data_IF_951200730044
#
_entry.id   IF_951200730044
#
_cell.length_a   1.000
_cell.length_b   1.000
_cell.length_c   1.000
_cell.angle_alpha   90.00
_cell.angle_beta   90.00
_cell.angle_gamma   90.00
#
_symmetry.space_group_name_H-M   'P 1'
#
loop_
_entity.id
_entity.type
_entity.pdbx_description
1 polymer ?
#
# COMPACT_ATOMS: atom_id res chain seq x y z
N UNK A 1 36.09 -33.10 -16.86
CA UNK A 1 35.98 -34.02 -16.12
C UNK A 1 34.97 -35.20 -16.63
N UNK A 2 34.90 -36.31 -16.75
CA UNK A 2 34.07 -37.24 -16.99
C UNK A 2 33.16 -37.22 -16.07
N UNK A 3 32.06 -36.99 -16.00
CA UNK A 3 30.65 -36.98 -15.05
C UNK A 3 30.21 -38.53 -15.05
N UNK A 4 29.43 -39.15 -14.61
CA UNK A 4 28.72 -40.46 -14.10
C UNK A 4 27.73 -40.05 -14.67
N UNK A 5 26.83 -41.25 -15.67
CA UNK A 5 25.59 -41.18 -16.10
C UNK A 5 24.74 -41.90 -14.96
N UNK A 6 23.79 -41.33 -14.67
CA UNK A 6 22.94 -41.70 -14.03
C UNK A 6 21.78 -41.75 -14.33
N UNK A 7 21.44 -44.03 -14.23
CA UNK A 7 20.09 -44.31 -14.59
C UNK A 7 19.07 -43.48 -13.92
N UNK A 8 18.30 -42.63 -14.32
CA UNK A 8 16.80 -42.44 -13.45
C UNK A 8 15.75 -42.96 -13.46
N UNK A 9 15.46 -44.23 -14.64
CA UNK A 9 14.97 -45.20 -15.00
C UNK A 9 13.49 -44.01 -15.76
N UNK A 10 14.26 -42.52 -16.41
CA UNK A 10 13.99 -41.76 -17.18
C UNK A 10 12.68 -41.05 -16.47
N UNK A 11 12.75 -41.28 -15.19
CA UNK A 11 12.54 -39.80 -14.40
C UNK A 11 12.96 -38.59 -14.34
N UNK A 12 12.83 -37.45 -14.27
CA UNK A 12 13.27 -35.91 -14.51
C UNK A 12 14.04 -36.21 -12.78
N UNK A 13 15.33 -36.19 -13.01
CA UNK A 13 15.95 -36.41 -11.29
C UNK A 13 15.85 -34.84 -10.23
N UNK A 14 16.20 -35.03 -9.11
CA UNK A 14 16.46 -33.73 -8.27
C UNK A 14 14.61 -33.15 -8.21
N UNK A 15 13.51 -33.95 -7.94
CA UNK A 15 12.29 -33.46 -8.39
C UNK A 15 11.60 -32.39 -9.27
N UNK A 16 12.42 -32.31 -10.59
CA UNK A 16 12.70 -31.57 -11.81
C UNK A 16 12.51 -30.12 -11.44
N UNK A 17 13.54 -29.98 -10.30
CA UNK A 17 14.24 -28.25 -10.04
C UNK A 17 14.88 -28.17 -11.02
N UNK A 18 16.62 -28.54 -10.89
CA UNK A 18 17.29 -28.98 -11.82
C UNK A 18 17.82 -29.71 -12.67
N UNK A 19 18.90 -29.76 -13.57
CA UNK A 19 19.51 -31.49 -13.95
C UNK A 19 20.48 -31.44 -12.85
N UNK A 20 21.39 -32.66 -12.90
CA UNK A 20 22.58 -32.77 -12.32
C UNK A 20 23.83 -32.08 -12.99
N UNK A 21 23.82 -31.62 -14.18
CA UNK A 21 24.64 -30.14 -14.97
C UNK A 21 24.03 -29.11 -13.75
N UNK A 22 23.27 -28.83 -13.69
CA UNK A 22 23.17 -27.49 -13.41
C UNK A 22 23.49 -27.14 -11.89
N UNK A 23 23.09 -28.39 -10.76
CA UNK A 23 23.13 -28.72 -9.86
C UNK A 23 24.78 -29.00 -9.36
N UNK A 24 25.37 -28.93 -10.30
CA UNK A 24 27.22 -28.94 -10.32
C UNK A 24 27.50 -27.63 -10.41
N UNK A 25 27.19 -26.32 -10.43
CA UNK A 25 27.50 -25.42 -10.85
C UNK A 25 27.74 -24.66 -9.67
N UNK A 26 28.70 -23.91 -9.15
CA UNK A 26 28.83 -23.29 -8.09
C UNK A 26 27.81 -22.38 -7.95
N UNK A 27 27.22 -21.84 -6.81
CA UNK A 27 26.41 -20.73 -6.16
C UNK A 27 26.66 -19.84 -5.42
N UNK A 28 25.95 -19.03 -4.50
CA UNK A 28 26.83 -18.38 -3.96
C UNK A 28 26.56 -19.04 -2.18
N UNK A 29 27.48 -18.72 -1.78
CA UNK A 29 27.81 -18.94 -0.03
C UNK A 29 26.68 -18.33 0.35
N UNK A 30 26.55 -19.17 1.79
CA UNK A 30 25.40 -18.49 2.78
C UNK A 30 25.74 -17.30 2.75
N UNK A 31 26.80 -16.83 3.09
CA UNK A 31 27.18 -15.01 3.60
C UNK A 31 27.07 -14.27 2.02
N UNK A 32 27.20 -14.39 0.88
CA UNK A 32 26.68 -13.54 0.22
C UNK A 32 25.50 -14.06 -0.01
N UNK A 33 24.62 -15.00 -0.09
CA UNK A 33 22.96 -14.90 -0.42
C UNK A 33 22.56 -14.04 0.74
N UNK A 34 23.18 -14.30 2.31
CA UNK A 34 22.32 -12.95 3.33
C UNK A 34 22.74 -11.83 2.73
N UNK A 35 23.80 -11.47 2.40
CA UNK A 35 24.34 -10.24 2.22
C UNK A 35 23.48 -8.98 0.76
N UNK A 36 22.96 -10.22 0.05
CA UNK A 36 22.30 -10.12 -0.75
C UNK A 36 20.75 -9.66 -0.60
N UNK A 37 20.62 -10.46 0.56
CA UNK A 37 18.50 -10.46 0.62
C UNK A 37 19.12 -9.25 1.75
N UNK A 38 20.15 -8.90 3.09
CA UNK A 38 19.47 -8.04 3.12
C UNK A 38 19.25 -6.20 2.32
N UNK A 39 20.08 -6.20 1.55
CA UNK A 39 20.35 -5.18 0.65
C UNK A 39 19.07 -5.17 -0.15
N UNK A 40 17.55 -6.16 -0.69
CA UNK A 40 16.64 -6.34 -0.95
C UNK A 40 15.94 -5.94 0.01
N UNK A 41 15.71 -6.51 1.53
CA UNK A 41 15.12 -6.35 2.53
C UNK A 41 14.87 -4.79 2.70
N UNK A 42 16.42 -4.05 2.70
CA UNK A 42 16.75 -2.38 3.01
C UNK A 42 15.97 -1.75 1.91
N UNK A 43 16.14 -2.51 0.99
CA UNK A 43 15.27 -1.56 -0.30
C UNK A 43 13.55 -1.78 -0.31
N UNK A 44 12.98 -2.52 -0.08
CA UNK A 44 11.77 -2.84 0.27
C UNK A 44 11.20 -2.75 1.60
N UNK A 45 11.95 -2.53 2.42
CA UNK A 45 11.28 -1.65 3.63
C UNK A 45 11.52 -0.25 3.54
N UNK A 46 12.46 0.42 2.61
CA UNK A 46 12.19 1.88 2.37
C UNK A 46 11.40 2.09 0.86
N UNK A 47 10.88 1.54 0.27
CA UNK A 47 9.72 1.50 -0.76
C UNK A 47 8.35 1.66 -0.02
N UNK A 48 7.98 0.70 0.83
CA UNK A 48 6.99 1.00 2.07
C UNK A 48 7.07 2.19 2.77
N UNK A 49 8.15 3.16 2.89
CA UNK A 49 8.04 4.30 3.82
C UNK A 49 7.91 4.90 2.92
N UNK A 50 8.67 5.26 1.85
CA UNK A 50 8.07 6.12 0.57
C UNK A 50 6.64 6.15 0.03
N UNK A 51 6.34 4.99 -0.18
CA UNK A 51 4.66 4.81 -0.81
C UNK A 51 4.36 5.40 0.64
N UNK A 52 4.16 5.14 1.90
CA UNK A 52 3.49 5.51 2.87
C UNK A 52 3.85 7.16 3.40
N UNK A 53 4.84 7.80 3.10
CA UNK A 53 4.86 9.12 3.21
C UNK A 53 4.65 10.55 2.26
N UNK A 54 4.07 9.69 0.75
CA UNK A 54 3.37 10.41 -0.28
C UNK A 54 2.30 10.11 -0.55
N UNK A 55 1.27 8.89 0.11
CA UNK A 55 0.26 8.33 -0.34
C UNK A 55 -0.59 9.90 -0.22
N UNK A 56 -0.83 10.15 0.74
CA UNK A 56 -2.18 11.59 1.00
C UNK A 56 -1.55 12.57 0.34
N UNK A 57 -0.23 12.98 0.19
CA UNK A 57 -0.07 14.32 -0.64
C UNK A 57 -0.51 13.77 -2.17
N UNK A 58 -0.22 12.86 -2.97
CA UNK A 58 -0.51 12.21 -4.02
C UNK A 58 -2.03 12.59 -4.46
N UNK A 59 -2.19 13.62 -5.49
CA UNK A 59 -3.36 14.27 -5.40
C UNK A 59 -4.29 12.88 -6.72
N UNK A 60 -3.51 12.15 -7.18
CA UNK A 60 -3.69 11.12 -8.62
C UNK A 60 -4.60 9.79 -7.89
N UNK A 61 -6.03 9.86 -7.73
CA UNK A 61 -6.27 8.70 -6.94
C UNK A 61 -6.32 7.33 -7.42
N UNK A 62 -5.88 7.03 -8.74
CA UNK A 62 -5.09 5.80 -9.38
C UNK A 62 -3.98 5.50 -8.90
N UNK A 63 -3.33 6.40 -8.62
CA UNK A 63 -1.75 6.43 -7.57
C UNK A 63 -2.36 6.09 -6.35
N UNK A 64 -2.55 7.01 -5.73
CA UNK A 64 -3.10 6.15 -4.38
C UNK A 64 -3.74 4.35 -4.04
N UNK A 65 -4.39 4.23 -5.11
CA UNK A 65 -4.61 2.98 -5.07
C UNK A 65 -3.98 1.93 -5.14
N UNK A 66 -2.63 1.84 -5.92
CA UNK A 66 -1.91 1.59 -6.29
C UNK A 66 -0.51 1.64 -5.38
N UNK A 67 -0.32 2.78 -4.77
CA UNK A 67 0.36 3.03 -3.80
C UNK A 67 0.61 2.27 -2.40
N UNK A 68 -1.40 1.82 -1.65
CA UNK A 68 -1.51 0.95 -0.98
C UNK A 68 -1.23 -0.49 -1.03
N UNK A 69 -1.66 -0.65 -2.57
CA UNK A 69 -1.08 -2.25 -3.10
C UNK A 69 0.33 -2.63 -2.73
N UNK A 70 1.07 -1.34 -3.53
CA UNK A 70 2.71 -2.07 -3.65
C UNK A 70 3.33 -2.00 -2.68
N UNK A 71 2.93 -0.93 -1.28
CA UNK A 71 3.83 -0.98 0.07
C UNK A 71 3.24 -1.96 0.61
N UNK A 72 1.98 -2.89 0.72
CA UNK A 72 1.42 -3.86 1.12
C UNK A 72 3.09 -5.22 0.48
N UNK A 73 3.28 -5.07 -0.96
CA UNK A 73 3.75 -6.27 -1.12
C UNK A 73 5.22 -6.04 -0.83
N UNK A 74 5.96 -4.84 -0.81
CA UNK A 74 7.12 -4.50 -0.28
C UNK A 74 6.90 -4.86 1.30
N UNK A 75 5.81 -4.90 2.23
CA UNK A 75 5.86 -5.53 3.49
C UNK A 75 6.09 -6.79 3.74
N UNK A 76 5.57 -7.13 2.51
CA UNK A 76 5.61 -8.87 2.55
C UNK A 76 7.12 -9.11 2.19
N UNK A 77 7.65 -8.60 1.15
CA UNK A 77 8.63 -9.29 0.39
C UNK A 77 9.79 -8.91 1.57
N UNK A 78 9.69 -7.83 2.40
CA UNK A 78 10.65 -7.99 3.86
C UNK A 78 10.23 -8.90 4.26
N UNK A 79 9.32 -9.15 4.93
CA UNK A 79 9.17 -10.19 6.29
C UNK A 79 9.70 -11.25 5.38
N UNK A 80 9.15 -11.76 4.33
CA UNK A 80 9.87 -12.83 3.91
C UNK A 80 11.13 -13.24 3.59
N UNK A 81 12.06 -12.33 3.47
CA UNK A 81 12.98 -12.54 3.65
C UNK A 81 14.02 -12.39 4.74
N UNK A 82 12.96 -11.63 5.72
CA UNK A 82 13.74 -11.57 7.19
C UNK A 82 13.23 -12.65 7.93
N UNK A 83 12.22 -13.19 7.36
CA UNK A 83 12.24 -15.25 8.00
C UNK A 83 13.24 -15.63 7.47
N UNK A 84 13.78 -15.71 5.77
CA UNK A 84 14.73 -16.77 5.23
C UNK A 84 16.10 -16.16 5.66
N UNK A 85 16.30 -14.91 5.79
CA UNK A 85 17.64 -14.61 6.89
C UNK A 85 17.24 -15.22 7.99
N UNK A 86 16.72 -15.41 8.60
CA UNK A 86 16.52 -16.36 10.03
C UNK A 86 16.48 -17.54 10.34
N UNK A 87 16.56 -17.98 9.00
CA UNK A 87 16.93 -19.44 8.70
C UNK A 87 17.88 -20.26 8.45
N UNK A 88 18.93 -19.18 8.09
CA UNK A 88 20.53 -18.96 7.62
C UNK A 88 21.61 -18.96 8.64
N UNK A 89 20.70 -17.97 9.58
CA UNK A 89 22.14 -17.12 10.78
C UNK A 89 21.06 -17.32 11.56
N UNK A 90 22.58 -17.55 13.01
CA UNK A 90 21.70 -17.01 14.01
C UNK A 90 22.15 -15.76 14.71
N UNK A 91 20.99 -15.10 15.45
CA UNK A 91 20.89 -13.87 15.92
C UNK A 91 22.60 -13.30 16.74
N UNK A 92 22.72 -12.10 16.32
CA UNK A 92 22.00 -10.54 15.80
C UNK A 92 21.88 -10.67 14.11
N UNK A 93 20.70 -11.14 13.54
CA UNK A 93 20.87 -10.71 12.38
C UNK A 93 21.24 -9.34 11.60
N UNK A 94 20.63 -8.36 12.44
CA UNK A 94 20.84 -6.81 11.41
C UNK A 94 20.12 -6.12 10.30
N UNK A 95 19.26 -6.97 10.34
CA UNK A 95 17.81 -6.88 9.61
C UNK A 95 17.50 -5.47 9.85
N UNK A 96 17.71 -4.47 10.70
CA UNK A 96 17.26 -3.09 10.45
C UNK A 96 18.60 -2.12 10.04
N UNK A 97 19.67 -2.92 10.23
CA UNK A 97 20.78 -1.87 9.53
C UNK A 97 20.81 -1.37 8.24
N UNK A 98 21.73 -0.61 8.06
CA UNK A 98 21.67 0.10 6.52
C UNK A 98 22.86 -0.57 6.11
N UNK A 99 22.92 -1.78 5.03
CA UNK A 99 23.63 -2.45 4.60
C UNK A 99 24.95 -2.02 3.59
N UNK A 100 24.37 -0.63 3.55
CA UNK A 100 25.55 0.59 2.60
C UNK A 100 25.56 1.70 2.92
N UNK A 101 25.99 2.36 3.06
CA UNK A 101 25.79 3.84 3.45
C UNK A 101 25.23 4.25 1.95
N UNK A 102 25.92 4.01 0.47
CA UNK A 102 25.38 4.56 -0.74
C UNK A 102 24.13 4.67 -1.11
N UNK A 103 23.59 3.19 -0.66
CA UNK A 103 22.40 2.50 -1.16
C UNK A 103 21.37 3.33 0.06
N UNK A 104 21.75 3.64 1.72
CA UNK A 104 20.97 4.34 2.20
C UNK A 104 20.50 6.04 1.29
N UNK A 105 22.18 6.48 1.37
CA UNK A 105 21.94 7.82 -0.01
C UNK A 105 20.81 7.64 -0.72
N UNK A 106 20.85 6.86 -1.59
CA UNK A 106 20.48 7.05 -3.07
C UNK A 106 18.49 6.55 -2.52
N UNK A 107 18.17 6.10 -1.55
CA UNK A 107 16.81 6.35 -1.35
C UNK A 107 16.71 7.60 -0.55
N UNK A 108 17.20 7.82 0.32
CA UNK A 108 16.96 9.50 1.35
C UNK A 108 16.73 10.37 -0.35
N UNK A 109 17.58 10.09 -1.25
CA UNK A 109 17.00 11.39 -2.18
C UNK A 109 16.11 10.52 -3.16
N UNK A 110 15.79 9.60 -3.30
CA UNK A 110 14.15 9.16 -4.29
C UNK A 110 13.27 9.26 -3.05
N UNK A 111 12.90 9.49 -1.70
CA UNK A 111 11.72 10.00 -1.28
C UNK A 111 11.38 11.34 -1.46
N UNK A 112 12.34 12.46 -1.81
CA UNK A 112 12.47 13.55 -1.72
C UNK A 112 11.95 14.15 -3.22
N UNK A 113 11.41 13.31 -4.32
CA UNK A 113 10.22 13.46 -5.08
C UNK A 113 9.38 14.67 -4.93
N UNK A 114 9.67 15.47 -5.71
CA UNK A 114 8.53 17.13 -5.51
C UNK A 114 7.43 16.66 -6.39
N UNK A 115 7.13 15.70 -7.01
CA UNK A 115 5.48 15.77 -7.74
C UNK A 115 5.65 14.35 -7.75
N UNK A 116 4.23 14.00 -8.56
CA UNK A 116 3.48 12.75 -8.73
C UNK A 116 4.77 12.17 -9.77
N UNK A 117 4.82 12.84 -11.20
CA UNK A 117 5.87 12.26 -12.24
C UNK A 117 7.49 12.17 -11.49
N UNK A 118 8.15 12.76 -10.75
CA UNK A 118 9.13 12.13 -10.16
C UNK A 118 9.00 11.19 -9.62
N UNK A 119 8.40 11.41 -8.25
CA UNK A 119 8.07 10.26 -7.49
C UNK A 119 7.99 8.86 -8.46
N UNK A 120 6.46 8.44 -9.00
CA UNK A 120 7.02 7.74 -9.91
C UNK A 120 7.33 7.53 -10.85
N UNK A 121 8.38 8.24 -11.49
CA UNK A 121 9.69 7.76 -12.25
C UNK A 121 10.84 7.33 -11.53
N UNK A 122 11.29 8.09 -10.22
CA UNK A 122 12.41 7.26 -8.97
C UNK A 122 11.82 5.83 -8.75
N UNK A 123 10.55 5.39 -8.51
CA UNK A 123 10.54 4.13 -8.10
C UNK A 123 9.62 3.01 -9.53
N UNK A 124 9.37 3.09 -10.35
CA UNK A 124 8.92 2.43 -11.85
C UNK A 124 10.25 2.32 -12.67
N UNK A 125 10.87 3.43 -13.18
CA UNK A 125 11.82 4.00 -13.74
C UNK A 125 13.16 3.09 -13.47
N UNK A 126 13.87 3.52 -11.96
CA UNK A 126 14.59 3.05 -11.21
C UNK A 126 14.88 2.18 -10.44
N UNK A 127 14.08 2.68 -9.26
CA UNK A 127 13.81 1.97 -8.22
C UNK A 127 13.87 0.52 -8.75
N UNK A 128 12.53 0.21 -9.07
CA UNK A 128 11.75 -1.34 -8.95
C UNK A 128 12.81 -1.93 -10.17
N UNK A 129 12.95 -1.66 -11.23
CA UNK A 129 13.69 -1.61 -12.65
C UNK A 129 14.94 -2.22 -11.96
N UNK A 130 15.88 -1.66 -11.30
CA UNK A 130 17.25 -2.21 -10.62
C UNK A 130 17.19 -3.46 -9.91
N UNK A 131 16.10 -3.30 -8.69
CA UNK A 131 15.72 -4.47 -7.88
C UNK A 131 15.13 -5.91 -8.61
N UNK A 132 14.25 -5.77 -9.65
CA UNK A 132 13.78 -6.94 -10.87
C UNK A 132 15.33 -7.24 -11.90
N UNK A 133 16.01 -6.63 -11.92
CA UNK A 133 17.48 -6.63 -12.32
C UNK A 133 18.49 -7.81 -11.54
N UNK A 134 18.80 -7.69 -10.24
CA UNK A 134 19.38 -7.65 -9.16
C UNK A 134 18.68 -9.25 -9.18
N UNK A 135 17.65 -8.99 -8.94
CA UNK A 135 16.54 -10.20 -8.14
C UNK A 135 17.52 -11.55 -9.51
N UNK A 136 16.54 -10.91 -11.24
CA UNK A 136 16.92 -11.43 -11.84
C UNK A 136 18.38 -12.33 -12.31
N UNK A 137 19.02 -11.44 -12.01
CA UNK A 137 20.57 -12.27 -11.81
C UNK A 137 21.02 -13.08 -10.54
N UNK A 138 20.44 -12.49 -9.58
CA UNK A 138 20.65 -14.08 -9.00
C UNK A 138 19.81 -14.86 -8.96
N UNK A 139 18.57 -15.29 -9.68
CA UNK A 139 17.99 -16.21 -9.49
C UNK A 139 18.73 -16.78 -11.00
N UNK A 140 19.97 -16.26 -11.73
CA UNK A 140 20.49 -17.13 -13.29
C UNK A 140 21.49 -17.13 -11.99
N UNK A 141 22.06 -17.03 -11.85
CA UNK A 141 23.47 -17.52 -10.75
C UNK A 141 23.41 -18.08 -9.67
N UNK A 142 22.74 -18.47 -9.39
CA UNK A 142 22.57 -19.11 -8.03
C UNK A 142 22.02 -20.43 -8.17
N UNK A 143 22.66 -21.32 -7.21
CA UNK A 143 22.40 -23.38 -7.21
C UNK A 143 20.77 -23.23 -6.85
N UNK A 144 20.21 -23.43 -7.90
CA UNK A 144 18.53 -24.00 -7.13
C UNK A 144 18.22 -25.12 -6.37
N UNK A 145 19.50 -25.79 -6.50
CA UNK A 145 19.16 -26.85 -5.35
C UNK A 145 19.59 -26.66 -4.18
N UNK A 146 21.16 -26.05 -3.87
CA UNK A 146 21.57 -25.76 -2.93
C UNK A 146 20.52 -24.33 -1.35
N UNK A 147 19.96 -23.51 -2.78
CA UNK A 147 18.94 -22.37 -2.55
C UNK A 147 18.13 -22.40 -2.41
N UNK A 148 17.48 -23.82 -2.71
CA UNK A 148 15.77 -23.82 -3.45
C UNK A 148 14.83 -22.78 -2.55
N UNK A 149 14.96 -22.91 -1.26
CA UNK A 149 13.75 -22.05 -0.58
C UNK A 149 14.26 -20.18 -1.20
N UNK A 150 15.65 -20.00 -1.09
CA UNK A 150 15.45 -18.34 -1.89
C UNK A 150 15.09 -18.60 -2.90
N UNK A 151 15.18 -19.53 -3.59
CA UNK A 151 15.14 -19.49 -5.49
C UNK A 151 13.64 -18.78 -5.52
N UNK A 152 12.76 -19.82 -4.45
CA UNK A 152 11.03 -19.87 -4.47
C UNK A 152 10.57 -18.36 -3.98
N UNK A 153 11.47 -17.59 -2.96
CA UNK A 153 11.08 -16.35 -2.52
C UNK A 153 11.22 -15.42 -3.66
N UNK A 154 12.23 -15.41 -4.03
CA UNK A 154 12.96 -14.30 -5.13
C UNK A 154 11.89 -14.65 -6.45
N UNK A 155 11.33 -15.86 -6.94
CA UNK A 155 10.99 -15.69 -7.94
C UNK A 155 9.45 -15.41 -7.51
N UNK A 156 9.07 -15.10 -6.68
CA UNK A 156 7.41 -14.85 -6.20
C UNK A 156 7.77 -13.20 -6.23
N UNK A 157 8.89 -12.90 -5.71
CA UNK A 157 9.17 -11.52 -5.71
C UNK A 157 9.52 -10.93 -7.15
N UNK A 158 10.10 -11.36 -7.41
CA UNK A 158 10.45 -10.89 -9.30
C UNK A 158 8.86 -10.46 -10.07
N UNK A 159 8.32 -11.68 -9.91
CA UNK A 159 7.19 -11.38 -10.47
C UNK A 159 6.16 -10.25 -10.30
N UNK A 160 6.37 -9.97 -8.50
CA UNK A 160 5.42 -8.96 -8.44
C UNK A 160 5.97 -7.56 -8.58
N UNK A 161 7.17 -7.42 -8.74
CA UNK A 161 8.17 -6.05 -9.13
C UNK A 161 7.49 -6.05 -10.93
N UNK A 162 8.15 -7.11 -11.40
CA UNK A 162 7.51 -7.39 -13.03
C UNK A 162 5.99 -6.52 -13.06
N UNK A 163 5.23 -6.97 -12.24
CA UNK A 163 4.15 -6.80 -12.38
C UNK A 163 3.71 -5.16 -12.17
N UNK A 164 4.58 -4.70 -11.22
CA UNK A 164 4.27 -3.09 -10.84
C UNK A 164 5.00 -2.34 -11.37
N UNK A 165 6.65 -2.91 -12.04
CA UNK A 165 6.84 -2.09 -13.15
C UNK A 165 5.92 -1.21 -14.09
N UNK A 166 5.31 -2.39 -14.98
CA UNK A 166 4.56 -2.61 -16.49
C UNK A 166 2.82 -1.46 -15.61
N UNK A 167 2.24 -1.76 -14.44
CA UNK A 167 1.66 -0.62 -14.16
C UNK A 167 2.26 1.16 -13.92
N UNK A 168 3.55 0.98 -13.37
CA UNK A 168 4.09 2.56 -13.24
C UNK A 168 4.64 2.92 -14.38
N UNK A 169 4.78 2.29 -15.43
CA UNK A 169 5.21 2.42 -16.84
C UNK A 169 3.95 3.31 -17.59
N UNK A 170 2.97 2.29 -17.45
CA UNK A 170 1.58 2.53 -17.92
C UNK A 170 1.08 3.94 -17.16
N UNK A 171 1.28 4.29 -15.95
CA UNK A 171 0.70 5.12 -15.10
C UNK A 171 1.80 6.61 -15.43
N UNK A 172 3.21 6.30 -15.70
CA UNK A 172 4.00 7.73 -16.03
C UNK A 172 3.49 7.41 -17.43
N UNK A 173 3.31 7.30 -18.24
CA UNK A 173 2.58 7.04 -20.13
C UNK A 173 1.88 8.44 -19.66
N UNK A 174 0.49 8.48 -18.56
CA UNK A 174 -0.81 8.73 -18.78
C UNK A 174 -0.73 10.53 -18.63
N UNK A 175 0.86 10.57 -17.33
CA UNK A 175 1.01 11.52 -16.88
C UNK A 175 2.03 12.34 -17.45
N UNK A 176 2.98 11.90 -18.10
CA UNK A 176 3.81 12.68 -19.04
C UNK A 176 2.74 13.36 -20.39
N UNK A 177 2.57 14.18 -20.38
CA UNK A 177 1.80 14.36 -21.43
C UNK A 177 2.11 16.06 -22.05
N UNK A 178 3.47 16.17 -21.78
CA UNK A 178 4.22 17.25 -22.08
C UNK A 178 5.86 17.44 -21.55
N UNK A 179 6.11 17.95 -23.02
CA UNK A 179 7.49 17.53 -22.95
C UNK A 179 8.44 18.40 -21.95
N UNK A 180 7.93 19.00 -21.31
CA UNK A 180 8.00 19.93 -19.21
C UNK A 180 8.03 19.07 -18.56
N UNK A 181 7.31 17.96 -18.39
CA UNK A 181 6.99 16.50 -17.84
C UNK A 181 7.91 15.77 -18.14
N UNK A 182 8.12 15.42 -19.65
CA UNK A 182 9.53 14.67 -19.66
C UNK A 182 11.17 14.71 -19.81
N UNK A 183 10.70 15.91 -19.41
CA UNK A 183 12.39 16.66 -19.29
C UNK A 183 12.32 16.69 -17.17
N UNK A 184 11.38 16.80 -16.94
CA UNK A 184 11.30 16.59 -15.17
C UNK A 184 11.79 15.36 -14.76
N UNK A 185 10.85 14.49 -15.51
CA UNK A 185 10.85 12.60 -15.37
C UNK A 185 12.61 12.34 -15.78
N UNK A 186 12.63 12.90 -17.07
CA UNK A 186 14.60 12.57 -17.60
C UNK A 186 15.45 12.72 -16.49
N UNK A 187 15.29 14.13 -15.88
CA UNK A 187 16.31 15.00 -15.37
C UNK A 187 16.41 14.20 -13.63
N UNK A 188 15.10 13.48 -13.52
CA UNK A 188 15.33 12.99 -12.44
C UNK A 188 15.32 11.10 -12.09
N UNK A 189 15.61 10.72 -12.93
CA UNK A 189 15.74 9.44 -13.31
C UNK A 189 17.55 9.65 -13.64
N UNK A 190 18.08 10.72 -14.26
CA UNK A 190 19.44 10.41 -14.30
C UNK A 190 19.67 10.82 -13.13
N UNK A 191 19.32 11.67 -12.48
CA UNK A 191 20.00 11.64 -10.79
C UNK A 191 19.86 11.00 -10.05
N UNK A 192 18.87 9.87 -9.83
CA UNK A 192 18.71 8.58 -8.99
C UNK A 192 19.59 7.28 -9.76
N UNK A 193 20.19 7.74 -10.81
CA UNK A 193 20.81 6.60 -11.56
C UNK A 193 22.36 6.87 -10.99
N UNK A 194 22.79 8.36 -10.94
CA UNK A 194 23.84 8.88 -10.59
C UNK A 194 24.23 8.15 -8.61
N UNK A 195 23.35 8.39 -8.05
CA UNK A 195 23.06 7.82 -6.68
C UNK A 195 23.45 6.09 -6.77
N UNK A 196 22.42 6.01 -7.62
CA UNK A 196 22.62 4.49 -7.79
C UNK A 196 24.35 3.72 -8.18
N UNK A 197 24.49 4.60 -9.28
CA UNK A 197 26.26 4.11 -9.51
C UNK A 197 26.91 4.55 -8.34
N UNK A 198 27.14 5.20 -7.43
CA UNK A 198 28.27 5.35 -6.76
C UNK A 198 27.40 4.39 -5.37
N UNK A 199 26.56 3.72 -5.25
CA UNK A 199 26.04 2.44 -4.52
C UNK A 199 26.68 1.20 -5.18
N UNK A 200 27.25 1.31 -6.11
CA UNK A 200 27.95 0.05 -7.01
C UNK A 200 26.61 -1.09 -7.38
N UNK A 201 25.30 -0.35 -7.86
CA UNK A 201 24.12 -1.06 -8.46
C UNK A 201 23.37 -1.28 -6.40
N UNK A 202 22.07 -2.33 -6.57
CA UNK A 202 20.92 -3.11 -6.14
C UNK A 202 21.88 -3.91 -5.48
N UNK A 203 22.93 -4.96 -6.25
CA UNK A 203 23.88 -5.85 -5.55
C UNK A 203 25.22 -5.52 -4.97
N UNK A 204 25.01 -3.98 -5.26
CA UNK A 204 26.70 -4.18 -4.83
C UNK A 204 27.92 -4.31 -5.32
N UNK A 205 27.81 -5.02 -6.69
CA UNK A 205 28.70 -5.92 -7.01
C UNK A 205 29.18 -5.04 -8.21
N UNK A 206 28.76 -3.92 -8.59
CA UNK A 206 29.37 -2.81 -9.79
C UNK A 206 30.02 -1.96 -9.55
N UNK A 207 31.58 -1.56 -9.81
CA UNK A 207 32.66 -0.75 -9.28
C UNK A 207 32.02 0.60 -9.22
N UNK A 208 32.02 1.34 -8.20
CA UNK A 208 30.98 2.55 -7.89
C UNK A 208 31.99 3.81 -8.28
N UNK A 209 30.76 4.65 -8.72
CA UNK A 209 31.44 5.99 -9.60
C UNK A 209 30.95 6.92 -8.70
N UNK A 210 32.03 7.86 -8.69
CA UNK A 210 31.78 9.20 -7.58
C UNK A 210 30.49 10.01 -8.69
N UNK A 211 29.54 10.11 -7.68
CA UNK A 211 28.48 10.60 -7.79
C UNK A 211 28.77 12.26 -8.03
N UNK A 212 28.70 12.99 -9.62
CA UNK A 212 28.51 14.49 -9.46
C UNK A 212 27.21 14.84 -8.96
N UNK A 213 26.55 14.59 -8.93
CA UNK A 213 25.05 15.33 -8.41
C UNK A 213 24.70 15.79 -7.39
N UNK A 214 24.17 16.96 -7.20
CA UNK A 214 24.20 17.65 -6.17
C UNK A 214 23.26 17.09 -5.09
N UNK A 215 22.87 16.56 -4.02
CA UNK A 215 22.08 15.90 -3.68
C UNK A 215 21.08 17.09 -2.98
N UNK A 216 19.48 16.27 -3.57
CA UNK A 216 18.45 16.71 -2.86
C UNK A 216 18.38 16.89 -1.12
N UNK A 217 19.04 15.79 -0.73
CA UNK A 217 18.92 15.47 0.69
C UNK A 217 20.02 16.36 1.44
N UNK A 218 19.74 16.94 2.57
CA UNK A 218 20.11 17.67 3.61
C UNK A 218 20.59 17.02 4.81
N UNK A 219 21.03 15.86 4.32
CA UNK A 219 21.29 14.56 5.34
C UNK A 219 20.03 14.65 6.51
N UNK A 220 18.50 15.61 6.59
CA UNK A 220 18.19 15.31 7.82
C UNK A 220 17.21 14.21 7.18
N UNK A 221 16.33 13.89 8.44
CA UNK A 221 14.94 12.77 7.63
C UNK A 221 13.81 13.39 7.10
N UNK A 222 13.66 13.07 6.09
CA UNK A 222 12.48 13.43 5.28
C UNK A 222 11.14 13.87 5.80
N UNK A 223 11.19 15.27 5.88
CA UNK A 223 9.56 15.92 6.49
C UNK A 223 8.27 15.24 5.49
N UNK A 224 7.59 14.53 5.72
CA UNK A 224 6.23 14.30 4.98
C UNK A 224 5.38 15.13 4.75
N UNK A 225 4.92 16.24 3.69
CA UNK A 225 3.58 16.39 3.85
C UNK A 225 2.42 15.80 4.03
N UNK A 226 1.63 16.36 5.19
CA UNK A 226 0.45 15.62 5.60
C UNK A 226 -0.93 16.18 5.47
N UNK A 227 -0.91 16.86 4.08
CA UNK A 227 -2.20 17.42 3.80
C UNK A 227 -2.80 16.39 2.13
N UNK A 228 -3.51 15.75 2.51
CA UNK A 228 -4.33 14.98 1.63
C UNK A 228 -4.42 15.67 0.41
N UNK A 229 -4.52 15.64 -1.03
CA UNK A 229 -4.88 16.08 -1.55
C UNK A 229 -5.99 14.75 -2.98
N UNK A 230 -6.56 15.33 -3.55
CA UNK A 230 -7.53 14.76 -5.15
C UNK A 230 -7.18 16.02 -6.27
N UNK A 231 -7.30 15.17 -7.26
CA UNK A 231 -6.46 15.84 -8.72
C UNK A 231 -8.26 16.51 -9.02
N UNK A 232 -8.17 17.09 -10.28
CA UNK A 232 -9.25 18.00 -10.59
C UNK A 232 -10.78 17.39 -10.82
N UNK A 233 -10.75 15.91 -11.27
CA UNK A 233 -11.68 15.44 -11.08
C UNK A 233 -12.51 15.61 -10.08
N UNK A 234 -12.32 15.80 -9.12
CA UNK A 234 -12.94 15.47 -7.61
C UNK A 234 -13.46 17.06 -7.11
N UNK A 235 -14.88 17.26 -6.91
CA UNK A 235 -15.98 18.20 -6.81
C UNK A 235 -16.09 18.36 -5.19
N UNK A 236 -15.62 19.45 -4.38
CA UNK A 236 -16.74 19.47 -3.02
C UNK A 236 -15.95 18.48 -2.08
N UNK A 237 -15.05 18.20 -1.77
CA UNK A 237 -14.12 17.06 -1.02
C UNK A 237 -14.63 17.71 0.59
N UNK A 238 -15.02 18.51 1.03
CA UNK A 238 -15.81 18.45 2.33
C UNK A 238 -16.92 18.34 2.65
N UNK A 239 -18.30 18.32 1.12
CA UNK A 239 -19.10 18.05 1.43
C UNK A 239 -19.63 16.82 1.99
N UNK A 240 -20.52 17.19 3.22
CA UNK A 240 -20.74 15.89 4.03
C UNK A 240 -22.71 16.01 4.21
N UNK A 241 -23.32 16.82 3.12
CA UNK A 241 -24.91 16.48 2.94
C UNK A 241 -25.41 15.54 2.77
N UNK A 242 -24.77 14.35 2.24
CA UNK A 242 -25.11 13.38 1.80
C UNK A 242 -25.11 13.08 3.41
N UNK A 243 -25.98 11.72 4.07
CA UNK A 243 -26.17 11.15 5.12
C UNK A 243 -25.70 9.46 4.97
N UNK A 244 -24.78 8.99 4.25
CA UNK A 244 -23.97 7.85 3.61
C UNK A 244 -24.46 6.96 4.70
N UNK A 245 -23.75 7.38 5.93
CA UNK A 245 -23.91 6.43 6.91
C UNK A 245 -24.98 5.94 8.09
N UNK A 246 -26.45 6.80 7.47
CA UNK A 246 -27.92 6.49 7.63
C UNK A 246 -29.19 6.08 6.97
N UNK A 247 -28.33 5.96 5.60
CA UNK A 247 -30.01 5.74 4.13
C UNK A 247 -29.55 4.05 4.33
N UNK A 248 -28.53 3.30 4.74
CA UNK A 248 -28.75 1.91 4.64
C UNK A 248 -29.31 1.10 5.81
N UNK A 249 -29.56 1.98 7.00
CA UNK A 249 -30.71 1.64 8.06
C UNK A 249 -31.49 2.15 7.86
N UNK A 250 -31.81 3.09 7.73
CA UNK A 250 -33.35 3.37 7.03
C UNK A 250 -34.38 2.77 6.33
N UNK A 251 -35.31 1.90 7.07
CA UNK A 251 -36.38 0.97 5.96
C UNK A 251 -36.86 1.45 5.46
N UNK A 252 -37.44 2.95 5.65
CA UNK A 252 -38.10 3.62 4.54
C UNK A 252 -37.04 4.44 2.95
N UNK A 253 -36.07 3.92 3.35
CA UNK A 253 -35.15 4.11 1.59
C UNK A 253 -35.23 2.57 1.20
N UNK A 254 -35.11 2.75 -0.25
CA UNK A 254 -35.51 1.68 -0.99
C UNK A 254 -34.64 0.92 -1.08
N UNK A 255 -34.41 -0.62 -1.52
CA UNK A 255 -33.01 -1.48 -1.53
C UNK A 255 -32.28 -1.18 -2.35
N UNK A 256 -32.31 -0.31 -2.89
CA UNK A 256 -31.60 0.06 -4.14
C UNK A 256 -30.86 0.84 -3.80
N UNK A 257 -30.98 2.59 -2.84
CA UNK A 257 -30.74 3.38 -2.35
C UNK A 257 -30.07 3.33 -0.96
N UNK A 258 -30.22 1.58 -0.35
CA UNK A 258 -29.81 1.09 0.55
C UNK A 258 -28.16 0.50 0.38
N UNK A 259 -28.67 -0.47 -1.44
CA UNK A 259 -27.12 -0.75 -1.46
C UNK A 259 -25.84 0.54 -2.27
N UNK A 260 -26.64 1.20 -2.48
CA UNK A 260 -25.95 2.40 -3.38
C UNK A 260 -25.36 3.17 -1.69
N UNK A 261 -25.76 3.39 -1.13
CA UNK A 261 -25.25 3.73 0.28
C UNK A 261 -24.27 3.42 1.25
N UNK A 262 -24.36 1.42 1.04
CA UNK A 262 -23.26 0.83 0.85
C UNK A 262 -22.11 0.72 0.32
N UNK A 263 -22.23 0.81 -0.90
CA UNK A 263 -21.11 0.88 -2.09
C UNK A 263 -20.32 2.08 -1.31
N UNK A 264 -21.11 3.46 -1.77
CA UNK A 264 -21.02 4.91 -1.47
C UNK A 264 -19.89 5.21 0.05
N UNK A 265 -20.59 4.26 1.47
CA UNK A 265 -19.31 3.85 2.25
C UNK A 265 -18.46 3.57 1.82
N UNK A 266 -18.02 2.67 1.18
CA UNK A 266 -16.83 1.71 0.65
C UNK A 266 -15.89 2.66 -0.03
N UNK A 267 -16.30 3.41 -0.70
CA UNK A 267 -15.76 4.42 -1.99
C UNK A 267 -15.03 5.46 -1.31
N UNK A 268 -15.75 5.58 0.14
CA UNK A 268 -15.15 6.97 0.83
C UNK A 268 -14.05 6.46 1.97
N UNK A 269 -13.77 5.46 1.96
CA UNK A 269 -12.87 4.90 2.66
C UNK A 269 -11.68 5.27 2.22
N UNK A 270 -10.75 5.81 1.14
CA UNK A 270 -9.75 5.76 0.86
C UNK A 270 -9.45 7.46 1.39
N UNK A 271 -10.14 8.06 2.52
CA UNK A 271 -9.97 8.82 3.50
C UNK A 271 -9.08 7.37 4.49
N UNK A 272 -9.48 6.44 4.56
CA UNK A 272 -8.64 5.79 5.83
C UNK A 272 -7.19 5.83 5.54
N UNK A 273 -6.59 5.14 4.58
CA UNK A 273 -5.34 4.92 4.00
C UNK A 273 -4.85 5.84 4.16
N UNK A 274 -5.30 7.72 3.72
CA UNK A 274 -4.54 8.81 4.05
C UNK A 274 -4.03 9.25 4.85
N UNK A 275 -4.42 8.66 6.20
CA UNK A 275 -3.91 8.75 7.64
C UNK A 275 -3.45 7.80 8.17
N UNK A 276 -3.33 6.70 7.91
CA UNK A 276 -2.66 5.12 8.06
C UNK A 276 -1.17 6.00 7.29
N UNK A 277 -1.06 6.02 6.12
CA UNK A 277 -0.09 6.61 5.78
C UNK A 277 1.06 7.25 6.95
N UNK A 278 1.20 8.71 7.25
CA UNK A 278 1.73 8.82 8.76
C UNK A 278 1.47 7.94 9.39
N UNK A 279 0.72 7.15 9.60
CA UNK A 279 1.02 6.38 10.75
C UNK A 279 2.00 4.98 10.88
N UNK A 280 1.83 4.89 9.25
CA UNK A 280 3.10 3.87 8.92
C UNK A 280 4.20 4.31 8.93
N UNK A 281 4.58 5.82 8.23
CA UNK A 281 5.78 6.44 8.24
C UNK A 281 6.28 7.04 9.78
N UNK A 282 5.91 7.67 10.41
CA UNK A 282 6.18 8.64 11.31
C UNK A 282 6.27 7.63 12.67
N UNK A 283 5.74 6.07 12.80
CA UNK A 283 5.79 5.42 14.28
C UNK A 283 7.04 4.35 13.56
N UNK A 284 8.04 4.71 14.68
CA UNK A 284 9.46 4.06 14.88
C UNK A 284 9.61 3.26 15.85
N UNK A 285 10.77 2.18 15.49
CA UNK A 285 11.06 1.36 16.86
C UNK A 285 10.18 -0.03 16.67
N UNK A 286 8.87 -0.17 16.37
CA UNK A 286 7.90 -1.29 16.37
C UNK A 286 8.82 -2.37 15.74
N UNK A 287 8.85 -3.61 16.15
CA UNK A 287 8.84 -4.85 15.39
C UNK A 287 8.62 -5.00 13.72
N UNK A 288 9.32 -5.59 12.84
CA UNK A 288 8.30 -5.66 11.64
C UNK A 288 7.01 -5.71 11.06
N UNK A 289 6.72 -7.13 12.17
CA UNK A 289 5.53 -7.82 11.90
C UNK A 289 4.45 -6.87 12.25
N UNK A 290 4.47 -5.02 12.82
CA UNK A 290 3.87 -3.95 12.88
C UNK A 290 3.46 -3.50 11.73
N UNK A 291 4.39 -3.23 10.82
CA UNK A 291 4.46 -2.83 9.42
C UNK A 291 4.10 -3.54 8.18
N UNK A 292 4.06 -5.44 8.56
CA UNK A 292 3.47 -5.34 7.97
C UNK A 292 1.66 -5.83 7.78
N UNK A 293 1.60 -5.85 9.44
CA UNK A 293 0.08 -5.81 9.74
C UNK A 293 -0.64 -4.48 9.21
N UNK A 294 0.08 -2.98 9.14
CA UNK A 294 -0.48 -2.28 9.45
C UNK A 294 -0.44 -1.92 7.97
N UNK A 295 0.30 -2.10 6.79
CA UNK A 295 0.49 -2.18 5.24
C UNK A 295 -0.56 -2.76 4.77
N UNK A 296 -0.76 -4.58 5.60
CA UNK A 296 -2.22 -5.32 5.00
C UNK A 296 -3.23 -4.93 5.26
N UNK A 297 -3.57 -4.26 5.92
CA UNK A 297 -4.85 -3.08 6.62
C UNK A 297 -5.02 -2.07 5.67
N UNK A 298 -3.76 -0.96 5.46
CA UNK A 298 -4.11 0.06 4.30
C UNK A 298 -4.17 -0.40 3.45
N UNK A 299 -3.87 -1.83 2.50
CA UNK A 299 -3.89 -2.38 1.43
C UNK A 299 -5.77 -2.30 1.24
N UNK A 300 -6.53 -3.41 2.60
CA UNK A 300 -7.31 -3.68 2.37
C UNK A 300 -8.38 -2.19 2.44
N UNK A 301 -7.94 -1.28 3.48
CA UNK A 301 -8.91 0.08 3.56
C UNK A 301 -8.58 0.66 1.87
N UNK A 302 -7.40 0.70 1.00
CA UNK A 302 -7.60 1.02 -0.10
C UNK A 302 -8.22 0.04 -0.98
N UNK A 303 -8.50 -0.93 -1.12
CA UNK A 303 -9.13 -1.85 -1.82
C UNK A 303 -10.67 -1.72 -1.71
N UNK A 304 -10.98 -1.44 -0.44
CA UNK A 304 -12.13 -1.00 0.09
C UNK A 304 -13.04 -0.08 -1.14
N UNK A 305 -11.80 1.38 -1.08
CA UNK A 305 -12.32 2.14 -1.88
C UNK A 305 -12.52 1.62 -3.44
N UNK A 306 -11.68 1.09 -4.01
CA UNK A 306 -11.60 -0.03 -5.32
C UNK A 306 -13.08 -0.71 -5.58
N UNK A 307 -13.30 -0.85 -4.25
CA UNK A 307 -14.56 -1.97 -4.40
C UNK A 307 -16.14 -1.00 -4.02
N UNK A 308 -15.79 0.41 -4.21
CA UNK A 308 -16.63 1.35 -4.37
C UNK A 308 -16.73 1.61 -5.40
N UNK A 309 -15.82 2.33 -6.06
CA UNK A 309 -15.46 2.38 -7.69
C UNK A 309 -16.37 1.00 -8.51
N UNK A 310 -15.86 0.08 -8.24
CA UNK A 310 -16.58 -0.68 -8.97
C UNK A 310 -18.17 -1.01 -8.95
N UNK A 311 -18.44 -0.76 -7.68
CA UNK A 311 -19.90 -0.59 -7.16
C UNK A 311 -20.25 0.46 -7.96
N UNK A 312 -19.74 2.08 -8.33
CA UNK A 312 -20.16 3.07 -8.93
C UNK A 312 -20.11 2.89 -10.49
N UNK A 313 -19.12 2.02 -10.75
CA UNK A 313 -19.07 1.71 -12.23
C UNK A 313 -20.34 0.92 -12.98
N UNK A 314 -20.46 0.07 -11.69
CA UNK A 314 -21.75 -1.25 -12.28
C UNK A 314 -22.55 -0.40 -11.71
N UNK A 315 -23.14 0.92 -11.38
CA UNK A 315 -24.02 1.92 -11.35
C UNK A 315 -24.10 2.92 -12.83
N UNK A 316 -23.13 2.70 -13.38
CA UNK A 316 -23.44 3.49 -14.42
C UNK A 316 -22.55 5.14 -14.19
N UNK A 317 -22.26 5.29 -12.74
CA UNK A 317 -22.06 6.64 -12.68
C UNK A 317 -19.85 6.27 -12.57
N UNK A 318 -19.50 6.93 -12.83
CA UNK A 318 -18.17 7.44 -12.92
C UNK A 318 -18.27 8.08 -11.08
N UNK A 319 -16.64 7.34 -10.60
CA UNK A 319 -16.62 7.86 -9.08
C UNK A 319 -16.62 9.01 -8.38
N UNK A 320 -16.14 9.43 -9.20
CA UNK A 320 -15.09 11.20 -9.49
C UNK A 320 -16.46 12.21 -9.14
N UNK A 321 -17.54 11.90 -9.81
CA UNK A 321 -18.80 12.55 -10.10
C UNK A 321 -19.61 13.27 -9.15
N UNK A 322 -19.70 12.64 -8.03
CA UNK A 322 -20.07 13.03 -6.89
C UNK A 322 -19.52 13.34 -5.67
N UNK A 323 -19.28 14.02 -4.11
CA UNK A 323 -18.44 14.67 -3.53
C UNK A 323 -17.80 13.42 -2.80
N UNK A 324 -16.18 12.84 -2.25
CA UNK A 324 -16.08 12.76 -2.00
C UNK A 324 -15.11 12.84 -0.58
N UNK A 325 -15.76 13.10 1.02
CA UNK A 325 -14.81 13.76 1.33
C UNK A 325 -13.11 13.18 2.31
N UNK A 326 -12.80 14.16 2.53
CA UNK A 326 -11.18 14.14 3.21
C UNK A 326 -10.53 14.57 3.98
N UNK A 327 -12.37 15.44 4.98
CA UNK A 327 -11.50 16.20 6.20
C UNK A 327 -11.31 14.98 7.45
N UNK A 328 -11.37 14.25 7.22
CA UNK A 328 -10.72 13.18 8.78
C UNK A 328 -9.52 12.58 8.41
N UNK A 329 -9.03 12.73 6.95
CA UNK A 329 -7.54 12.57 7.06
C UNK A 329 -7.06 14.02 7.17
N UNK A 330 -7.24 14.84 6.68
CA UNK A 330 -6.73 16.67 7.20
C UNK A 330 -7.08 16.86 8.69
N UNK A 331 -7.54 16.27 9.24
CA UNK A 331 -7.63 16.63 10.95
C UNK A 331 -6.67 15.56 11.21
N UNK A 332 -6.80 14.83 10.96
CA UNK A 332 -6.11 13.31 11.78
C UNK A 332 -4.16 13.49 11.00
N UNK A 333 -3.78 13.55 10.18
CA UNK A 333 -2.83 13.68 9.90
C UNK A 333 -2.30 15.41 10.00
N UNK A 334 -3.01 16.48 10.68
CA UNK A 334 -2.55 17.95 10.67
C UNK A 334 -2.92 18.01 12.88
N UNK A 335 -3.68 17.75 13.19
CA UNK A 335 -3.79 17.83 14.48
C UNK A 335 -3.49 16.78 15.49
N UNK A 336 -3.70 15.61 15.07
CA UNK A 336 -3.39 14.61 15.81
C UNK A 336 -1.88 13.54 15.55
N UNK A 337 -1.45 13.05 16.51
CA UNK A 337 -0.04 12.43 16.63
C UNK A 337 -0.21 10.76 15.84
N UNK A 338 0.34 9.77 15.61
CA UNK A 338 0.55 8.66 15.19
C UNK A 338 -0.49 7.83 15.80
N UNK A 339 0.00 7.60 17.01
CA UNK A 339 0.00 7.19 18.17
C UNK A 339 -1.68 7.01 18.50
N UNK A 340 -2.33 8.61 18.58
CA UNK A 340 -3.71 9.11 18.43
C UNK A 340 -4.93 9.05 17.45
N UNK A 341 -4.31 8.87 16.23
CA UNK A 341 -4.62 8.33 14.90
C UNK A 341 -5.27 6.66 15.11
N UNK A 342 -4.27 6.30 15.26
CA UNK A 342 -4.06 4.65 15.00
C UNK A 342 -4.75 4.11 16.57
N UNK A 343 -5.60 4.82 17.58
CA UNK A 343 -6.14 4.00 18.79
C UNK A 343 -7.79 4.67 18.11
N UNK A 344 -7.36 5.99 17.15
CA UNK A 344 -8.85 6.00 16.56
C UNK A 344 -9.42 4.97 15.51
N UNK A 345 -8.79 4.54 14.99
CA UNK A 345 -8.70 3.55 14.09
C UNK A 345 -9.17 2.25 14.38
N UNK A 346 -8.58 1.74 15.55
CA UNK A 346 -8.69 0.44 16.11
C UNK A 346 -10.43 0.66 17.10
N UNK A 347 -10.34 2.26 17.44
CA UNK A 347 -11.74 2.10 18.23
C UNK A 347 -13.06 2.25 17.22
N UNK A 348 -12.82 2.50 15.98
CA UNK A 348 -14.06 2.57 14.24
C UNK A 348 -14.43 1.04 14.13
N UNK A 349 -13.35 0.25 13.63
CA UNK A 349 -12.57 -1.43 13.79
C UNK A 349 -13.34 -1.99 15.40
N UNK A 350 -14.00 -1.64 16.27
CA UNK A 350 -14.18 -2.35 17.33
C UNK A 350 -15.60 -1.66 17.21
N UNK A 351 -16.02 -0.92 17.00
CA UNK A 351 -17.56 -0.32 16.82
C UNK A 351 -18.42 -1.13 15.84
N UNK A 352 -17.80 -1.79 14.84
CA UNK A 352 -18.25 -2.70 13.63
C UNK A 352 -18.05 -4.26 13.90
N UNK A 353 -17.78 -4.58 15.33
CA UNK A 353 -17.62 -6.13 15.62
C UNK A 353 -19.24 -6.37 16.00
N UNK A 354 -20.12 -5.38 16.56
CA UNK A 354 -21.27 -6.05 17.30
C UNK A 354 -22.78 -6.37 16.05
N UNK A 355 -22.65 -8.20 16.30
CA UNK A 355 -23.41 -8.37 15.35
C UNK A 355 -24.41 -7.89 15.06
N UNK A 356 -25.50 -7.21 15.41
CA UNK A 356 -26.91 -6.13 15.30
C UNK A 356 -26.83 -4.89 14.81
N UNK A 357 -25.66 -3.48 14.58
CA UNK A 357 -24.89 -2.52 14.52
C UNK A 357 -23.84 -2.80 13.76
N UNK A 358 -23.09 -3.59 13.18
CA UNK A 358 -21.88 -3.80 12.68
C UNK A 358 -21.89 -4.55 11.36
N UNK A 359 -20.98 -5.19 10.75
CA UNK A 359 -20.99 -5.20 9.87
C UNK A 359 -21.88 -6.73 9.36
N UNK A 360 -21.75 -7.51 10.29
CA UNK A 360 -22.59 -9.09 10.13
C UNK A 360 -24.04 -8.19 8.99
N UNK A 361 -24.71 -6.93 10.14
CA UNK A 361 -25.90 -6.09 9.97
C UNK A 361 -25.53 -5.93 8.47
N UNK A 362 -24.50 -5.18 8.10
CA UNK A 362 -24.42 -3.97 6.98
C UNK A 362 -24.74 -5.29 6.03
N UNK A 363 -24.22 -6.52 5.75
CA UNK A 363 -24.01 -7.84 5.10
C UNK A 363 -25.53 -8.26 4.90
N UNK A 364 -26.36 -8.41 6.10
CA UNK A 364 -27.78 -8.91 5.87
C UNK A 364 -28.50 -8.12 4.82
N UNK A 365 -28.28 -6.31 5.43
CA UNK A 365 -28.79 -5.58 4.41
C UNK A 365 -28.31 -5.29 2.98
N UNK A 366 -27.16 -5.86 2.67
CA UNK A 366 -26.63 -6.01 1.14
C UNK A 366 -27.54 -6.79 1.03
N UNK A 367 -27.43 -8.08 1.29
CA UNK A 367 -28.18 -9.54 0.60
C UNK A 367 -29.59 -9.04 0.12
N UNK A 368 -30.25 -8.35 1.44
CA UNK A 368 -31.88 -8.20 0.90
C UNK A 368 -32.06 -7.14 -0.03
N UNK A 369 -31.33 -6.16 -0.63
CA UNK A 369 -31.38 -5.08 -1.48
C UNK A 369 -31.43 -6.26 -2.93
N UNK A 370 -31.09 -7.50 -2.86
CA UNK A 370 -30.64 -7.99 -4.52
C UNK A 370 -29.59 -7.23 -5.75
N UNK A 371 -28.61 -6.86 -4.95
CA UNK A 371 -27.77 -6.08 -6.04
C UNK A 371 -26.80 -6.99 -5.50
N UNK A 372 -26.09 -7.88 -6.80
CA UNK A 372 -25.17 -8.71 -6.38
C UNK A 372 -23.79 -8.02 -6.33
N UNK A 373 -23.69 -6.40 -6.44
CA UNK A 373 -21.92 -6.08 -6.38
C UNK A 373 -22.18 -5.59 -4.75
N UNK A 374 -23.16 -5.30 -4.55
CA UNK A 374 -23.36 -4.79 -3.08
C UNK A 374 -22.95 -5.70 -2.05
N UNK A 375 -23.99 -6.96 -2.50
CA UNK A 375 -23.38 -8.04 -1.78
C UNK A 375 -22.13 -8.74 -1.37
N UNK A 376 -21.47 -8.57 -2.60
CA UNK A 376 -20.00 -9.05 -2.56
C UNK A 376 -19.27 -8.31 -1.98
N UNK A 377 -19.55 -7.26 -2.30
CA UNK A 377 -18.69 -6.16 -1.48
C UNK A 377 -18.31 -6.05 -0.01
N UNK A 378 -19.88 -6.07 0.62
CA UNK A 378 -19.59 -6.55 2.32
C UNK A 378 -19.39 -7.45 2.49
N UNK A 379 -19.43 -8.64 1.86
CA UNK A 379 -19.13 -9.99 2.03
C UNK A 379 -17.86 -9.98 2.32
N UNK A 380 -16.91 -9.88 1.71
CA UNK A 380 -15.43 -9.48 1.75
C UNK A 380 -14.43 -8.21 2.89
N UNK A 381 -15.52 -7.10 2.33
CA UNK A 381 -15.72 -6.07 3.57
C UNK A 381 -15.79 -6.80 5.23
N UNK A 382 -16.71 -7.54 5.17
CA UNK A 382 -16.84 -8.10 6.50
C UNK A 382 -15.34 -8.64 7.14
N UNK A 383 -15.28 -9.62 5.93
CA UNK A 383 -13.98 -10.67 6.14
C UNK A 383 -12.85 -9.47 6.65
N UNK A 384 -12.62 -8.93 6.14
CA UNK A 384 -10.96 -7.68 6.47
C UNK A 384 -11.16 -7.60 7.66
N UNK A 385 -12.62 -6.93 8.00
CA UNK A 385 -12.63 -6.19 9.33
C UNK A 385 -12.57 -6.84 10.50
N UNK A 386 -12.39 -8.40 10.55
CA UNK A 386 -12.50 -8.82 11.89
C UNK A 386 -11.19 -9.17 11.74
N UNK A 387 -10.25 -8.90 10.42
CA UNK A 387 -8.53 -9.22 10.84
C UNK A 387 -8.08 -7.85 11.62
N UNK A 388 -8.86 -6.57 11.46
CA UNK A 388 -8.71 -5.14 11.24
C UNK A 388 -9.01 -4.77 12.60
N UNK A 389 -9.47 -5.60 13.39
CA UNK A 389 -10.17 -5.47 14.96
C UNK A 389 -9.16 -6.06 15.62
N UNK A 390 -8.08 -6.92 15.15
CA UNK A 390 -7.34 -8.04 15.93
C UNK A 390 -6.48 -7.69 16.01
N UNK A 391 -5.82 -6.81 14.49
CA UNK A 391 -4.12 -5.94 14.52
C UNK A 391 -4.23 -4.96 15.36
N UNK A 392 -5.11 -4.01 15.68
CA UNK A 392 -4.90 -2.80 16.75
C UNK A 392 -5.02 -3.01 18.02
N UNK A 393 -5.95 -4.49 18.29
CA UNK A 393 -5.43 -5.06 19.76
C UNK A 393 -4.31 -5.65 19.47
N UNK A 394 -3.64 -6.10 18.73
CA UNK A 394 -2.26 -7.13 18.76
C UNK A 394 -1.05 -5.96 19.38
N UNK A 395 -1.13 -4.48 18.74
CA UNK A 395 -0.50 -3.66 18.33
C UNK A 395 -0.71 -2.63 19.41
N UNK A 396 -1.28 -2.40 20.29
CA UNK A 396 -2.14 -1.19 20.64
C UNK A 396 -2.18 -1.55 22.34
N UNK A 397 -2.34 -2.80 22.76
CA UNK A 397 -2.96 -3.32 24.15
C UNK A 397 -1.45 -3.55 24.85
N UNK A 398 -0.50 -3.88 24.58
CA UNK A 398 1.04 -3.75 25.32
C UNK A 398 1.07 -2.26 25.36
N UNK A 399 1.23 -1.32 24.40
CA UNK A 399 1.52 0.33 24.55
C UNK A 399 0.34 0.54 25.55
N UNK A 400 -0.28 0.44 25.67
CA UNK A 400 -1.42 0.87 26.76
C UNK A 400 -1.54 -0.37 28.21
N UNK A 401 -0.59 -1.24 28.27
CA UNK A 401 -0.72 -2.65 29.42
C UNK A 401 -2.43 -3.30 29.68
N UNK A 402 -3.33 -2.65 28.99
CA UNK A 402 -4.42 -3.55 29.01
C UNK A 402 -5.42 -3.00 28.39
N UNK A 403 -6.23 -3.64 27.79
CA UNK A 403 -7.62 -3.56 27.09
C UNK A 403 -8.53 -1.97 27.45
N UNK A 404 -8.82 -2.13 28.73
CA UNK A 404 -9.94 -1.31 29.70
C UNK A 404 -9.02 0.35 29.25
N UNK A 405 -7.92 0.22 29.89
CA UNK A 405 -6.88 1.75 29.79
C UNK A 405 -6.57 1.87 28.24
N UNK A 406 -6.78 0.81 27.15
CA UNK A 406 -6.45 1.63 25.63
C UNK A 406 -8.02 1.65 25.04
N UNK A 407 -8.75 1.19 25.39
CA UNK A 407 -10.12 1.89 25.43
C UNK A 407 -10.87 3.37 26.20
N UNK A 408 -10.30 3.34 27.08
CA UNK A 408 -10.77 4.64 27.48
C UNK A 408 -9.75 5.82 26.96
N UNK A 409 -8.33 5.14 26.29
CA UNK A 409 -7.77 6.02 25.64
C UNK A 409 -8.29 6.82 24.01
N UNK A 410 -8.78 5.57 23.79
CA UNK A 410 -9.22 5.65 22.62
C UNK A 410 -10.52 6.35 22.36
N UNK A 411 -11.69 6.13 23.46
CA UNK A 411 -12.70 6.91 23.83
C UNK A 411 -12.60 8.46 24.12
N UNK A 412 -11.45 8.86 24.86
CA UNK A 412 -10.61 10.18 24.59
C UNK A 412 -10.44 10.98 23.28
N UNK A 413 -9.60 10.06 22.56
CA UNK A 413 -9.39 10.15 21.15
C UNK A 413 -10.65 10.34 19.74
N UNK A 414 -11.50 9.52 20.04
CA UNK A 414 -12.60 9.56 19.42
C UNK A 414 -13.13 10.42 19.58
N UNK A 415 -13.58 11.83 20.65
CA UNK A 415 -14.30 12.59 21.13
C UNK A 415 -13.47 14.15 20.78
N UNK A 416 -12.10 13.92 20.93
CA UNK A 416 -11.47 14.71 20.42
C UNK A 416 -11.36 14.82 19.04
N UNK A 417 -11.39 14.05 18.23
CA UNK A 417 -11.43 13.88 16.82
C UNK A 417 -12.82 13.83 16.35
N UNK A 418 -13.80 13.50 16.85
CA UNK A 418 -15.24 14.36 16.36
C UNK A 418 -15.62 15.58 16.87
N UNK A 419 -14.94 16.77 18.03
CA UNK A 419 -14.76 18.13 17.87
C UNK A 419 -14.27 18.72 16.88
N UNK A 420 -12.73 18.65 16.74
CA UNK A 420 -11.96 18.62 15.44
C UNK A 420 -12.68 18.87 14.43
N UNK A 421 -13.22 17.65 13.92
CA UNK A 421 -13.96 17.21 12.61
C UNK A 421 -15.08 18.35 12.02
N UNK A 422 -15.44 19.00 13.28
CA UNK A 422 -16.57 20.35 12.86
C UNK A 422 -16.07 21.08 12.10
N UNK A 423 -15.26 21.45 12.46
CA UNK A 423 -14.74 22.56 11.23
C UNK A 423 -14.20 22.16 10.27
N UNK A 424 -14.32 21.10 9.74
CA UNK A 424 -14.84 20.72 8.31
C UNK A 424 -16.19 20.75 7.29
N UNK A 425 -16.84 21.15 8.34
CA UNK A 425 -18.27 21.29 7.51
C UNK A 425 -18.47 22.78 7.14
N UNK A 426 -17.99 24.12 7.76
CA UNK A 426 -17.25 25.31 7.04
C UNK A 426 -16.71 25.29 5.79
N UNK A 427 -15.95 23.94 5.36
CA UNK A 427 -15.22 24.27 4.10
C UNK A 427 -15.68 24.03 2.81
N UNK A 428 -17.20 23.57 3.16
CA UNK A 428 -17.95 23.43 1.89
C UNK A 428 -19.33 24.14 2.19
N UNK A 429 -20.10 24.45 1.02
CA UNK A 429 -21.17 25.00 1.22
C UNK A 429 -22.25 24.04 1.56
N UNK A 430 -21.90 22.60 1.41
CA UNK A 430 -22.86 21.68 2.07
C UNK A 430 -24.27 21.46 1.31
N UNK A 431 -24.07 21.43 0.20
CA UNK A 431 -24.93 21.43 -1.36
C UNK A 431 -25.32 19.83 -1.17
N UNK A 432 -26.99 19.99 -1.43
CA UNK A 432 -27.48 18.33 -1.36
C UNK A 432 -27.23 18.09 -2.45
N UNK A 433 -26.58 16.52 -2.73
CA UNK A 433 -26.46 16.11 -3.87
C UNK A 433 -26.99 14.62 -4.07
N UNK A 434 -26.70 13.53 -3.09
CA UNK A 434 -27.78 12.72 -2.39
C UNK A 434 -28.96 12.10 -3.61
N UNK A 435 -29.96 13.07 -3.63
CA UNK A 435 -31.00 12.64 -4.51
C UNK A 435 -30.85 12.40 -5.95
N UNK A 436 -29.97 13.61 -6.86
CA UNK A 436 -29.59 13.98 -7.59
C UNK A 436 -28.68 12.12 -8.25
N UNK A 437 -27.80 12.00 -7.29
CA UNK A 437 -26.95 10.75 -7.25
C UNK A 437 -28.09 9.71 -7.73
N UNK A 438 -29.27 9.80 -6.78
CA UNK A 438 -30.13 8.38 -6.82
C UNK A 438 -30.83 8.16 -7.88
N UNK A 439 -31.57 9.41 -8.62
CA UNK A 439 -31.91 9.36 -9.74
C UNK A 439 -30.99 9.43 -11.11
N UNK A 440 -30.19 9.86 -10.49
CA UNK A 440 -29.15 9.07 -12.12
C UNK A 440 -28.49 7.52 -11.99
N UNK A 441 -28.36 6.98 -11.20
CA UNK A 441 -28.38 5.44 -10.88
C UNK A 441 -29.50 4.44 -11.08
N UNK A 442 -31.14 5.18 -11.07
CA UNK A 442 -32.16 4.99 -11.51
C UNK A 442 -31.93 5.16 -12.76
N UNK A 443 -32.22 6.63 -13.11
CA UNK A 443 -31.98 6.18 -15.11
C UNK A 443 -31.12 5.47 -15.92
N UNK A 444 -29.93 5.36 -15.33
CA UNK A 444 -29.01 4.06 -16.16
C UNK A 444 -29.19 2.43 -16.00
N UNK A 445 -29.85 2.06 -14.50
CA UNK A 445 -30.55 1.12 -14.83
C UNK A 445 -31.60 0.70 -15.60
N UNK A 446 -32.48 1.26 -15.92
CA UNK A 446 -33.63 1.45 -17.52
C UNK A 446 -33.03 1.50 -18.00
N UNK A 447 -31.82 2.36 -18.59
CA UNK A 447 -30.58 2.34 -19.95
C UNK A 447 -30.53 0.89 -20.11
N UNK A 448 -30.41 0.26 -18.98
CA UNK A 448 -29.74 -1.33 -19.42
C UNK A 448 -30.24 -2.43 -19.39
N UNK A 449 -31.72 -2.16 -18.98
CA UNK A 449 -32.59 -3.07 -19.14
C UNK A 449 -33.70 -3.25 -20.27
N UNK A 450 -33.98 -1.74 -20.98
CA UNK A 450 -34.56 -1.48 -22.13
C UNK A 450 -33.26 -1.56 -23.24
#
# INVERSE_FOLDING_TARGET
MNRVVIDNKGIPPLAGICSYEEACKPGFTVDQSVNLLKRFNFIAKNLNQILSAHLAAVPEWEVKCAFGYHLWLDAEHSAAIRKRVSEMREPPLHLDQDPDEQLRIWLDEAIRAENTVELLTGIYRVIRPEIAKALSQYIANMNKMTEHPTYRLLRGMLQDEEEMIVWGEAALTALIDSPEQAGIAADWEAHLRAFLLAAGGVSGDLDAVVCEAAPRSDGQRYEMDPMPRRDERFIDPYNTSAKIDSYFWDENCSPEERAYSLIYKRLREMDVPEWMGPILYKTEGKPWEYYTDLSRQLWDETRHAMLGEIGLYFGGVPFYKYPIHMGSSVILNTEFTPQEAHLILWRIEQSLMPKHTGKQKEWEIAKDTNNPISLLIQDYDWADEVLHAQIGRKWLVPDYGSLAAMTESGDQAMKAWGQANVKTADWSEQAEWWPQFMEEIRANELTRKG
#
